data_IF_719286764241
#
_entry.id   IF_719286764241
#
_cell.length_a   1.000
_cell.length_b   1.000
_cell.length_c   1.000
_cell.angle_alpha   90.00
_cell.angle_beta   90.00
_cell.angle_gamma   90.00
#
_symmetry.space_group_name_H-M   'P 1'
#
loop_
_entity.id
_entity.type
_entity.pdbx_description
1 polymer ?
#
# COMPACT_ATOMS: atom_id res chain seq x y z
N UNK A 1 -4.58 10.72 -6.64
CA UNK A 1 -6.23 10.09 -6.25
C UNK A 1 -6.02 8.60 -6.00
N UNK A 2 -6.08 8.39 -4.58
CA UNK A 2 -5.66 6.61 -4.46
C UNK A 2 -7.66 6.17 -5.12
N UNK A 3 -7.83 4.56 -5.20
CA UNK A 3 -8.27 4.03 -5.63
C UNK A 3 -10.19 3.53 -5.49
N UNK A 4 -10.26 4.56 -3.71
CA UNK A 4 -11.32 4.59 -3.19
C UNK A 4 -12.33 5.42 -3.19
N UNK A 5 -13.53 5.10 -3.25
CA UNK A 5 -14.62 6.39 -3.66
C UNK A 5 -14.82 7.09 -2.29
N UNK A 6 -13.67 8.03 -1.93
CA UNK A 6 -13.75 8.90 -0.78
C UNK A 6 -12.81 9.88 -1.19
N UNK A 7 -13.70 11.52 -1.09
CA UNK A 7 -13.36 12.72 -1.97
C UNK A 7 -12.00 12.65 -1.11
N UNK A 8 -11.35 12.20 0.19
CA UNK A 8 -10.19 12.51 1.18
C UNK A 8 -9.40 11.76 0.51
N UNK A 9 -9.14 10.26 -0.13
CA UNK A 9 -8.50 9.75 -0.75
C UNK A 9 -7.66 10.00 -2.00
N UNK A 10 -6.35 10.43 -1.38
CA UNK A 10 -5.38 11.75 -1.56
C UNK A 10 -3.88 11.13 -1.40
N UNK A 11 -3.36 11.06 -2.15
CA UNK A 11 -1.49 10.69 -1.80
C UNK A 11 -0.57 11.85 -1.75
N UNK A 12 -1.41 13.04 -2.49
CA UNK A 12 -0.19 14.47 -2.80
C UNK A 12 -1.49 15.01 -3.40
N UNK A 13 -1.05 16.14 -3.23
CA UNK A 13 -1.64 17.48 -4.48
C UNK A 13 -0.57 18.30 -4.97
N UNK A 14 -1.22 18.73 -6.03
CA UNK A 14 -0.31 19.58 -6.84
C UNK A 14 1.33 18.74 -7.07
N UNK A 15 1.64 17.54 -6.96
CA UNK A 15 3.02 16.94 -7.02
C UNK A 15 3.20 16.79 -8.59
N UNK A 16 4.67 17.52 -8.53
CA UNK A 16 5.17 17.57 -10.26
C UNK A 16 5.61 16.50 -10.22
N UNK A 17 5.01 15.42 -11.53
CA UNK A 17 5.57 14.01 -11.63
C UNK A 17 5.87 14.35 -13.45
N UNK A 18 6.82 13.51 -14.02
CA UNK A 18 6.94 13.53 -15.21
C UNK A 18 5.45 12.58 -15.83
N UNK A 19 5.49 12.46 -17.32
CA UNK A 19 4.19 12.07 -17.92
C UNK A 19 3.92 10.76 -17.44
N UNK A 20 2.87 10.37 -16.59
CA UNK A 20 2.67 9.01 -16.58
C UNK A 20 1.91 8.43 -17.81
N UNK A 21 2.14 6.83 -17.47
CA UNK A 21 1.13 5.45 -18.15
C UNK A 21 0.87 4.88 -17.36
N UNK A 22 -0.46 3.98 -17.32
CA UNK A 22 -1.18 2.79 -16.67
C UNK A 22 -0.25 2.07 -16.65
N UNK A 23 0.07 1.65 -15.76
CA UNK A 23 1.47 0.40 -15.42
C UNK A 23 2.61 0.90 -14.80
N UNK A 24 2.85 2.48 -15.19
CA UNK A 24 4.12 2.89 -14.04
C UNK A 24 4.14 2.82 -12.92
N UNK A 25 5.03 2.64 -12.01
CA UNK A 25 5.16 3.12 -10.85
C UNK A 25 5.77 4.00 -10.31
N UNK A 26 4.88 4.55 -8.89
CA UNK A 26 5.10 5.56 -7.92
C UNK A 26 5.76 5.17 -6.54
N UNK A 27 6.59 5.87 -6.31
CA UNK A 27 7.19 5.20 -4.41
C UNK A 27 6.68 6.71 -4.07
N UNK A 28 5.90 6.78 -2.78
CA UNK A 28 5.71 7.04 -1.89
C UNK A 28 6.89 7.00 -0.86
N UNK A 29 7.62 8.20 -0.70
CA UNK A 29 8.90 8.38 0.44
C UNK A 29 8.25 8.31 1.71
N UNK A 30 9.09 7.83 2.17
CA UNK A 30 8.93 8.53 4.23
C UNK A 30 7.72 7.41 5.12
N UNK A 31 7.26 6.85 4.31
CA UNK A 31 6.17 5.76 4.65
C UNK A 31 6.44 4.63 5.58
N UNK A 32 7.90 4.92 6.56
CA UNK A 32 7.96 3.15 7.37
C UNK A 32 7.10 3.90 8.58
N UNK A 33 6.93 4.95 9.13
CA UNK A 33 6.55 5.41 10.20
C UNK A 33 4.82 5.56 10.04
N UNK A 34 4.08 4.98 10.89
CA UNK A 34 2.33 5.20 10.74
C UNK A 34 1.83 4.90 9.25
N UNK A 35 2.34 4.20 8.48
CA UNK A 35 1.74 3.93 7.57
C UNK A 35 1.20 2.63 7.81
N UNK A 36 1.53 1.20 7.86
CA UNK A 36 1.08 -0.22 7.68
C UNK A 36 -0.01 -0.46 9.19
N UNK A 37 0.65 0.27 10.57
CA UNK A 37 -0.10 0.15 11.63
C UNK A 37 -1.37 0.90 11.42
N UNK A 38 -1.56 2.46 10.70
CA UNK A 38 -2.79 2.20 10.41
C UNK A 38 -3.78 2.32 9.34
N UNK A 39 -2.72 0.84 8.38
CA UNK A 39 -3.71 0.71 7.39
C UNK A 39 -5.36 0.06 7.81
N UNK A 40 -5.91 0.09 6.91
CA UNK A 40 -7.35 -0.53 7.46
C UNK A 40 -7.66 -1.35 5.98
N UNK A 41 -8.81 -2.03 6.07
CA UNK A 41 -9.97 -2.70 5.33
C UNK A 41 -10.72 -2.07 4.73
N UNK A 42 -10.75 -0.66 4.94
CA UNK A 42 -11.81 0.49 4.44
C UNK A 42 -12.53 0.34 2.90
N UNK A 43 -13.51 0.14 2.34
CA UNK A 43 -14.07 -0.25 0.82
C UNK A 43 -13.64 -1.99 0.72
N UNK A 44 -13.55 -2.67 1.53
CA UNK A 44 -13.42 -3.99 1.73
C UNK A 44 -11.47 -4.37 1.00
N UNK A 45 -10.57 -4.13 1.45
CA UNK A 45 -9.56 -3.82 -0.05
C UNK A 45 -8.50 -4.43 1.14
N UNK A 46 -7.91 -5.49 0.57
CA UNK A 46 -6.73 -5.98 1.70
C UNK A 46 -5.54 -5.43 1.88
N UNK A 47 -5.34 -5.07 2.98
CA UNK A 47 -3.76 -5.15 3.55
C UNK A 47 -2.74 -5.08 2.09
N UNK A 48 -1.60 -4.17 2.01
CA UNK A 48 -0.54 -4.57 0.78
C UNK A 48 0.38 -5.58 1.60
N UNK A 49 1.23 -5.88 0.97
CA UNK A 49 2.33 -6.86 1.66
C UNK A 49 3.47 -5.40 1.61
N UNK A 50 4.63 -6.10 3.44
CA UNK A 50 5.76 -5.72 3.50
C UNK A 50 6.88 -6.22 3.37
N UNK A 51 7.89 -6.05 2.67
CA UNK A 51 9.06 -6.42 1.96
C UNK A 51 10.20 -5.60 2.77
N UNK A 52 11.33 -6.81 3.17
CA UNK A 52 12.30 -6.10 3.85
C UNK A 52 13.49 -6.52 2.82
N UNK A 53 14.33 -5.80 2.50
CA UNK A 53 15.44 -5.65 1.29
C UNK A 53 16.50 -5.42 2.47
N UNK A 54 17.46 -6.47 2.44
CA UNK A 54 19.16 -6.30 3.15
C UNK A 54 19.57 -5.38 2.61
N UNK A 55 20.52 -4.18 3.33
CA UNK A 55 21.40 -2.96 3.25
C UNK A 55 22.08 -3.22 1.65
N UNK A 56 22.70 -4.79 1.26
CA UNK A 56 23.32 -4.76 0.04
C UNK A 56 22.52 -5.96 -1.08
N UNK A 57 21.34 -5.12 -0.72
CA UNK A 57 20.22 -6.23 -1.94
C UNK A 57 20.36 -7.32 -2.27
N UNK A 58 21.55 -8.20 -1.23
CA UNK A 58 20.94 -9.66 -1.54
C UNK A 58 19.91 -10.56 -1.47
N UNK A 59 19.27 -9.96 -0.21
CA UNK A 59 18.68 -10.72 -0.18
C UNK A 59 16.88 -9.82 0.43
N UNK A 60 15.73 -10.40 -0.51
CA UNK A 60 14.38 -10.11 -0.11
C UNK A 60 13.58 -10.62 0.02
N UNK A 61 13.07 -10.64 1.70
CA UNK A 61 12.04 -11.37 2.46
C UNK A 61 11.00 -10.11 2.49
N UNK A 62 9.67 -11.52 2.35
CA UNK A 62 8.14 -11.35 2.68
C UNK A 62 8.09 -10.82 4.49
N UNK A 63 8.07 -9.73 5.13
CA UNK A 63 8.26 -9.48 6.45
C UNK A 63 6.56 -9.44 7.05
N UNK A 64 5.72 -9.05 5.86
CA UNK A 64 4.01 -9.49 5.89
C UNK A 64 3.81 -9.58 4.70
N UNK A 65 2.76 -10.55 4.78
CA UNK A 65 2.09 -11.19 3.38
C UNK A 65 1.05 -10.17 3.36
N UNK A 66 0.52 -10.12 2.15
CA UNK A 66 -0.37 -8.93 1.69
C UNK A 66 -1.98 -9.96 2.23
N UNK A 67 -2.84 -9.49 2.50
CA UNK A 67 -3.94 -10.23 2.82
C UNK A 67 -4.72 -10.42 1.47
N UNK A 68 -5.26 -11.65 1.95
CA UNK A 68 -6.74 -12.14 0.84
C UNK A 68 -8.17 -12.24 1.20
N UNK A 69 -9.28 -12.09 0.29
CA UNK A 69 -10.51 -11.96 -0.02
C UNK A 69 -10.55 -12.72 1.39
N UNK A 70 -10.23 -14.28 2.01
CA UNK A 70 -10.94 -14.69 2.93
C UNK A 70 -10.33 -14.13 4.31
N UNK A 71 -8.94 -13.28 4.26
CA UNK A 71 -8.98 -12.51 5.46
C UNK A 71 -9.89 -11.52 5.76
N UNK A 72 -10.60 -10.91 5.07
CA UNK A 72 -11.45 -9.97 5.21
C UNK A 72 -12.92 -10.21 5.79
N UNK A 73 -12.96 -12.07 5.61
CA UNK A 73 -14.21 -12.86 6.49
C UNK A 73 -14.16 -13.79 7.37
N UNK A 74 -12.77 -13.18 7.90
CA UNK A 74 -12.45 -13.94 9.23
C UNK A 74 -13.34 -14.09 10.10
N UNK A 75 -13.53 -12.84 10.22
CA UNK A 75 -14.89 -12.40 11.45
C UNK A 75 -16.14 -12.23 11.56
N UNK A 76 -16.65 -12.76 10.07
CA UNK A 76 -18.36 -13.17 9.75
C UNK A 76 -18.01 -14.28 10.50
N UNK A 77 -19.45 -14.51 10.85
CA UNK A 77 -19.92 -15.50 11.52
C UNK A 77 -21.45 -16.08 10.93
#
# INVERSE_FOLDING_TARGET
>A
MGPVCESSDVLGRDVPLPALAPGDLLAVLDAGAYGMVMASNYNARVRPAEIVIETDGSTVRVARRRETWDDLLLCEV
#
